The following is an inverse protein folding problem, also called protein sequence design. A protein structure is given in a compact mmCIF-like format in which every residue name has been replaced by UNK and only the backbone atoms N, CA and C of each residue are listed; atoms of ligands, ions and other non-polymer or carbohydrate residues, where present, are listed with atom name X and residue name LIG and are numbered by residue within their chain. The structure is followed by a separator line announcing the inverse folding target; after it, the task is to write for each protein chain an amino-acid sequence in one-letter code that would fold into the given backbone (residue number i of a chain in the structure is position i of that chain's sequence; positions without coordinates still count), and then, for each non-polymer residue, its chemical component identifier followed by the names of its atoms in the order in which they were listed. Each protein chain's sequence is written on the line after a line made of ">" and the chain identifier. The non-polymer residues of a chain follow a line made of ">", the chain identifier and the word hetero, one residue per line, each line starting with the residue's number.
data_IF_317788515063
#
_entry.id   IF_317788515063
#
_cell.length_a   1.000
_cell.length_b   1.000
_cell.length_c   1.000
_cell.angle_alpha   90.00
_cell.angle_beta   90.00
_cell.angle_gamma   90.00
#
_symmetry.space_group_name_H-M   'P 1'
#
loop_
_entity.id
_entity.type
_entity.pdbx_description
1 polymer ?
#
# COMPACT_ATOMS: atom_id res chain seq x y z
N UNK A 1 -0.59 2.06 60.26
CA UNK A 1 -1.29 1.22 59.23
C UNK A 1 -2.55 1.36 58.71
N UNK A 2 -3.54 1.65 58.61
CA UNK A 2 -4.58 2.57 58.03
C UNK A 2 -4.38 3.34 56.83
N UNK A 3 -3.71 4.84 57.76
CA UNK A 3 -2.94 5.85 56.71
C UNK A 3 -1.90 5.65 56.29
N UNK A 4 -0.77 4.49 55.55
CA UNK A 4 -0.08 4.08 54.83
C UNK A 4 -0.77 3.22 53.56
N UNK A 5 -1.48 2.76 53.90
CA UNK A 5 -2.53 1.94 53.27
C UNK A 5 -3.66 2.88 52.00
N UNK A 6 -4.17 3.83 52.83
CA UNK A 6 -4.85 4.96 52.30
C UNK A 6 -4.18 5.89 51.25
N UNK A 7 -2.65 6.43 51.68
CA UNK A 7 -1.35 6.77 50.84
C UNK A 7 -1.44 5.93 49.71
N UNK A 8 -1.06 4.72 49.74
CA UNK A 8 -0.87 4.07 48.73
C UNK A 8 -1.85 4.14 47.50
N UNK A 9 -3.24 3.85 47.88
CA UNK A 9 -4.01 3.51 47.11
C UNK A 9 -4.88 4.76 46.53
N UNK A 10 -4.51 6.07 47.05
CA UNK A 10 -4.49 7.46 46.69
C UNK A 10 -3.53 7.70 45.62
N UNK A 11 -2.09 7.29 45.54
CA UNK A 11 -1.26 7.26 44.44
C UNK A 11 -1.61 6.35 43.82
N UNK A 12 -1.92 5.30 43.60
CA UNK A 12 -2.09 4.18 42.68
C UNK A 12 -3.43 4.95 41.34
N UNK A 13 -4.70 5.39 42.60
CA UNK A 13 -5.52 5.63 41.78
C UNK A 13 -4.91 7.54 40.85
N UNK A 14 -3.98 8.19 41.58
CA UNK A 14 -3.56 9.00 40.70
C UNK A 14 -2.72 8.60 39.65
N UNK A 15 -2.05 7.45 39.73
CA UNK A 15 -1.16 7.00 38.60
C UNK A 15 -2.21 6.34 37.19
N UNK A 16 -3.00 6.03 37.60
CA UNK A 16 -4.53 5.45 36.99
C UNK A 16 -5.33 6.34 36.17
N UNK A 17 -5.52 7.21 37.07
CA UNK A 17 -6.32 8.74 36.50
C UNK A 17 -5.23 9.43 35.27
N UNK A 18 -4.15 9.58 35.62
CA UNK A 18 -3.28 10.15 34.74
C UNK A 18 -2.82 9.50 33.47
N UNK A 19 -2.72 8.34 33.41
CA UNK A 19 -2.56 6.87 32.76
C UNK A 19 -3.70 7.24 31.49
N UNK A 20 -5.22 6.71 32.20
CA UNK A 20 -5.93 6.65 31.39
C UNK A 20 -6.60 8.34 30.86
N UNK A 21 -5.70 9.32 31.13
CA UNK A 21 -6.20 10.51 30.90
C UNK A 21 -4.92 11.16 29.70
N UNK A 22 -3.85 10.62 29.66
CA UNK A 22 -3.00 10.52 28.98
C UNK A 22 -2.99 9.64 27.40
N UNK A 23 -3.82 8.45 27.83
CA UNK A 23 -4.40 7.30 26.81
C UNK A 23 -6.03 8.15 26.09
N UNK A 24 -6.62 8.74 26.84
CA UNK A 24 -7.50 9.69 26.16
C UNK A 24 -6.98 10.58 25.71
N UNK A 25 -5.98 11.45 25.56
CA UNK A 25 -5.18 12.47 25.01
C UNK A 25 -4.79 12.14 23.68
N UNK A 26 -4.11 10.76 23.67
CA UNK A 26 -3.25 9.94 22.67
C UNK A 26 -3.96 9.64 22.04
N UNK A 27 -5.36 9.14 22.25
CA UNK A 27 -6.18 9.01 21.18
C UNK A 27 -7.50 10.17 20.59
N UNK A 28 -7.40 11.46 21.24
CA UNK A 28 -7.88 12.21 21.01
C UNK A 28 -7.15 13.13 19.85
N UNK A 29 -5.27 13.14 19.57
CA UNK A 29 -4.57 13.73 18.88
C UNK A 29 -4.90 12.48 17.39
N UNK A 30 -4.70 11.60 17.51
CA UNK A 30 -4.57 10.19 16.46
C UNK A 30 -6.20 10.43 15.48
N UNK A 31 -7.25 11.02 16.70
CA UNK A 31 -8.58 11.09 15.87
C UNK A 31 -8.58 12.05 14.59
N UNK A 32 -7.57 12.49 14.56
CA UNK A 32 -7.52 14.29 13.77
C UNK A 32 -6.45 14.23 12.83
N UNK A 33 -6.76 13.85 11.29
CA UNK A 33 -5.37 14.24 10.50
C UNK A 33 -4.29 14.90 10.86
N UNK A 34 -2.97 14.80 10.81
CA UNK A 34 -2.17 15.82 10.80
C UNK A 34 -2.39 17.17 9.65
N UNK A 35 -2.60 16.62 8.48
CA UNK A 35 -2.80 17.36 7.28
C UNK A 35 -3.97 16.90 6.65
N UNK A 36 -4.59 18.34 6.01
CA UNK A 36 -6.06 18.19 5.33
C UNK A 36 -5.96 18.57 3.88
N UNK A 37 -6.59 18.16 3.22
CA UNK A 37 -6.50 18.90 1.68
C UNK A 37 -7.70 19.37 1.55
N UNK A 38 -8.17 20.69 0.58
CA UNK A 38 -9.15 21.27 0.37
C UNK A 38 -9.12 21.71 -0.81
N UNK A 39 -9.89 21.16 -1.81
CA UNK A 39 -9.99 21.75 -3.10
C UNK A 39 -10.54 23.15 -3.03
N UNK A 40 -10.20 24.36 -4.06
CA UNK A 40 -10.72 25.47 -4.35
C UNK A 40 -12.17 25.37 -4.44
N UNK A 41 -12.42 26.28 -3.13
CA UNK A 41 -14.26 26.27 -3.50
C UNK A 41 -14.65 25.76 -2.77
N UNK A 42 -14.29 24.81 -2.45
CA UNK A 42 -14.68 23.64 -1.33
C UNK A 42 -14.92 24.05 -0.03
N UNK A 43 -15.77 23.28 0.90
CA UNK A 43 -15.77 23.51 2.40
C UNK A 43 -15.29 22.81 3.13
N UNK A 44 -14.27 23.09 4.01
CA UNK A 44 -13.28 22.03 4.78
C UNK A 44 -14.58 21.01 5.95
N UNK A 45 -14.61 19.54 5.67
CA UNK A 45 -15.67 19.23 6.46
C UNK A 45 -14.85 17.91 6.90
N UNK A 46 -14.67 17.63 8.77
CA UNK A 46 -13.77 16.45 8.70
C UNK A 46 -15.16 15.73 9.64
N UNK A 47 -15.25 14.39 9.03
CA UNK A 47 -16.13 13.76 10.27
C UNK A 47 -15.13 13.22 11.14
N UNK A 48 -15.65 13.38 12.40
CA UNK A 48 -14.87 12.82 13.92
C UNK A 48 -15.57 12.76 14.87
N UNK A 49 -15.04 11.48 15.26
CA UNK A 49 -15.78 11.23 17.00
C UNK A 49 -16.41 12.23 17.56
N UNK A 50 -15.07 13.18 17.44
CA UNK A 50 -15.02 13.85 18.77
C UNK A 50 -15.37 15.45 18.60
N UNK A 51 -15.90 16.23 19.46
CA UNK A 51 -16.74 17.15 19.07
C UNK A 51 -15.60 18.86 18.82
N UNK A 52 -14.72 18.29 17.59
CA UNK A 52 -13.30 19.55 17.31
C UNK A 52 -13.88 20.29 16.90
N UNK A 53 -13.48 22.04 16.68
CA UNK A 53 -13.73 22.49 15.73
C UNK A 53 -12.34 22.90 15.14
N UNK A 54 -11.99 23.51 14.18
CA UNK A 54 -10.68 23.94 13.20
C UNK A 54 -10.73 25.22 13.05
N UNK A 55 -9.65 26.09 13.58
CA UNK A 55 -9.84 27.71 13.34
C UNK A 55 -8.78 27.86 12.57
N UNK A 56 -8.42 29.00 11.63
CA UNK A 56 -6.95 29.56 11.58
C UNK A 56 -6.49 29.92 12.82
N UNK A 57 -5.01 29.52 12.67
CA UNK A 57 -3.97 30.22 13.34
C UNK A 57 -3.93 31.59 13.81
N UNK A 58 -3.83 32.33 12.27
CA UNK A 58 -3.90 33.90 12.01
C UNK A 58 -5.14 34.83 12.22
N UNK A 59 -5.10 35.53 13.23
CA UNK A 59 -6.18 36.15 14.14
C UNK A 59 -6.98 36.87 12.47
N UNK A 60 -7.08 37.00 11.94
CA UNK A 60 -7.62 37.56 10.99
C UNK A 60 -9.06 37.06 10.44
N UNK A 61 -8.77 35.96 9.94
CA UNK A 61 -10.26 35.30 9.80
C UNK A 61 -10.39 34.23 10.35
N UNK A 62 -11.32 33.33 10.62
CA UNK A 62 -11.73 32.46 11.23
C UNK A 62 -12.96 31.53 10.39
N UNK A 63 -12.30 30.70 9.96
CA UNK A 63 -12.34 29.75 9.09
C UNK A 63 -13.26 28.92 10.01
N UNK A 64 -14.43 28.61 10.41
CA UNK A 64 -14.99 27.26 11.26
C UNK A 64 -15.84 26.25 10.16
N UNK A 65 -14.73 25.31 10.42
CA UNK A 65 -15.37 24.05 9.89
C UNK A 65 -16.51 23.29 10.78
N UNK A 66 -17.42 22.75 10.50
CA UNK A 66 -18.81 22.68 11.10
C UNK A 66 -18.52 21.18 10.97
N UNK A 67 -18.27 20.28 12.41
CA UNK A 67 -17.85 19.14 12.66
C UNK A 67 -19.49 18.66 13.23
N UNK A 68 -20.28 18.15 12.44
CA UNK A 68 -21.31 17.22 12.50
C UNK A 68 -21.12 15.73 12.87
N UNK A 69 -21.62 14.96 14.09
CA UNK A 69 -22.23 13.91 13.72
C UNK A 69 -23.59 13.83 14.44
N UNK A 70 -24.71 14.19 12.81
CA UNK A 70 -26.35 13.80 13.60
C UNK A 70 -26.82 14.83 14.89
N UNK A 71 -27.10 15.96 13.85
CA UNK A 71 -28.51 16.32 14.29
C UNK A 71 -28.79 17.04 12.98
N UNK A 72 -29.91 16.67 12.43
CA UNK A 72 -30.74 17.73 11.48
C UNK A 72 -30.75 19.00 12.13
N UNK A 73 -30.07 20.06 12.19
CA UNK A 73 -30.77 20.99 12.01
C UNK A 73 -29.36 22.12 11.30
N UNK A 74 -30.54 22.08 10.08
CA UNK A 74 -29.65 23.13 9.63
C UNK A 74 -29.46 24.76 9.66
N UNK A 75 -28.67 24.86 10.38
CA UNK A 75 -28.55 26.61 10.91
C UNK A 75 -29.11 26.87 9.31
N UNK A 76 -29.94 27.55 9.28
CA UNK A 76 -30.58 28.27 8.76
C UNK A 76 -29.50 30.05 8.59
N UNK A 77 -28.95 29.48 7.35
CA UNK A 77 -27.44 31.15 6.98
C UNK A 77 -28.88 32.33 7.32
N UNK A 78 -28.40 33.17 8.33
CA UNK A 78 -28.84 34.36 8.37
C UNK A 78 -28.32 35.62 7.82
N UNK A 79 -28.53 35.81 6.55
CA UNK A 79 -28.08 36.70 5.83
C UNK A 79 -27.75 38.24 6.08
N UNK A 80 -26.79 37.84 6.81
CA UNK A 80 -25.93 39.05 6.85
C UNK A 80 -24.08 38.81 6.43
N UNK A 81 -24.55 39.46 4.80
CA UNK A 81 -23.50 39.63 4.21
C UNK A 81 -21.79 39.98 4.61
N UNK A 82 -21.26 38.65 4.85
CA UNK A 82 -19.78 38.46 4.42
C UNK A 82 -19.71 37.41 4.01
N UNK A 83 -18.95 37.17 2.53
CA UNK A 83 -18.92 36.55 1.38
C UNK A 83 -17.34 35.56 2.15
N UNK A 84 -17.42 34.39 2.33
CA UNK A 84 -16.32 33.06 2.58
C UNK A 84 -15.78 33.20 1.47
N UNK A 85 -14.69 34.32 1.88
CA UNK A 85 -13.71 34.56 0.58
C UNK A 85 -13.11 32.63 0.53
N UNK A 86 -13.42 32.22 -0.82
CA UNK A 86 -12.90 31.24 -1.12
C UNK A 86 -11.43 31.32 -0.97
N UNK A 87 -10.53 30.38 0.15
CA UNK A 87 -9.39 30.39 0.77
C UNK A 87 -8.48 29.78 -1.12
N UNK A 88 -7.53 30.99 -1.03
CA UNK A 88 -6.94 30.49 -2.54
C UNK A 88 -5.94 29.46 -2.59
N UNK A 89 -5.58 28.83 -3.82
CA UNK A 89 -4.28 27.91 -3.53
C UNK A 89 -3.23 28.09 -2.50
N UNK A 90 -2.92 27.42 -1.77
CA UNK A 90 -1.52 27.60 -0.75
C UNK A 90 -1.85 26.87 0.17
N UNK A 91 -0.74 27.12 1.56
CA UNK A 91 -0.69 26.26 2.60
C UNK A 91 -1.18 27.30 4.11
N UNK A 92 -1.76 26.35 4.48
CA UNK A 92 -2.10 26.96 6.09
C UNK A 92 -1.95 26.21 7.10
N UNK A 93 -2.32 27.53 8.11
CA UNK A 93 -2.32 26.08 9.58
C UNK A 93 -3.35 26.50 10.04
N UNK A 94 -3.91 25.10 10.76
CA UNK A 94 -5.24 25.49 11.45
C UNK A 94 -5.03 24.96 12.80
N UNK A 95 -5.52 25.68 13.92
CA UNK A 95 -5.78 24.92 15.83
C UNK A 95 -6.95 24.10 15.39
N UNK A 96 -6.58 22.66 15.56
CA UNK A 96 -8.11 21.68 16.34
C UNK A 96 -7.84 21.97 17.55
N UNK A 97 -9.22 22.62 17.61
CA UNK A 97 -9.76 22.61 19.06
C UNK A 97 -11.08 21.77 19.74
N UNK A 98 -10.41 20.78 20.74
CA UNK A 98 -11.91 20.60 21.53
C UNK A 98 -12.78 21.65 21.78
N UNK A 99 -14.25 21.07 21.87
CA UNK A 99 -15.37 21.90 21.91
C UNK A 99 -15.11 23.19 21.32
N UNK A 100 -14.21 23.71 20.47
CA UNK A 100 -13.75 25.12 19.68
C UNK A 100 -13.03 25.79 21.09
N UNK A 101 -12.77 25.30 22.38
CA UNK A 101 -11.91 26.10 22.94
C UNK A 101 -10.48 25.85 23.26
N UNK A 102 -10.34 24.89 23.38
CA UNK A 102 -8.94 23.59 24.27
C UNK A 102 -8.16 23.17 23.00
N UNK A 103 -7.57 23.83 22.46
CA UNK A 103 -6.28 23.83 21.28
C UNK A 103 -5.74 21.99 21.69
N UNK A 104 -5.72 21.03 21.02
CA UNK A 104 -5.38 19.72 20.66
C UNK A 104 -4.03 19.75 20.11
N UNK A 105 -4.15 19.78 18.91
CA UNK A 105 -2.82 20.23 17.90
C UNK A 105 -3.46 21.08 16.97
N UNK A 106 -1.98 21.48 16.01
CA UNK A 106 -1.72 22.25 14.74
C UNK A 106 -2.22 20.95 13.55
N UNK A 107 -3.02 21.53 12.90
CA UNK A 107 -3.04 20.69 11.39
C UNK A 107 -2.96 21.43 10.15
N UNK A 108 -2.42 20.95 8.96
CA UNK A 108 -1.55 21.72 8.41
C UNK A 108 -3.00 21.94 7.04
N UNK A 109 -3.15 22.51 6.51
CA UNK A 109 -4.01 22.32 5.41
C UNK A 109 -3.74 23.13 4.25
N UNK A 110 -3.67 22.42 2.73
CA UNK A 110 -3.41 22.73 1.58
C UNK A 110 -4.18 22.54 0.83
N UNK A 111 -4.66 23.76 0.64
CA UNK A 111 -5.69 24.48 -0.59
C UNK A 111 -4.91 24.01 -2.01
N UNK A 112 -5.93 22.85 -2.74
CA UNK A 112 -5.04 22.40 -3.91
C UNK A 112 -6.42 22.72 -5.14
N UNK A 113 -5.43 22.46 -6.15
CA UNK A 113 -6.51 22.22 -7.49
C UNK A 113 -7.32 20.85 -7.44
N UNK A 114 -8.37 20.53 -7.58
CA UNK A 114 -9.09 19.28 -7.62
C UNK A 114 -8.50 18.15 -8.46
N UNK A 115 -7.73 17.28 -8.18
CA UNK A 115 -7.43 15.95 -8.98
C UNK A 115 -8.68 14.83 -9.83
N UNK A 116 -8.57 14.92 -10.74
CA UNK A 116 -9.65 13.56 -11.22
C UNK A 116 -8.60 12.53 -11.78
N UNK A 117 -9.06 11.77 -11.63
CA UNK A 117 -8.08 9.90 -11.96
C UNK A 117 -9.15 9.34 -12.89
N UNK A 118 -8.85 8.58 -13.86
CA UNK A 118 -9.88 7.44 -14.55
C UNK A 118 -9.76 6.41 -13.61
N UNK A 119 -10.62 5.86 -13.09
CA UNK A 119 -10.56 4.89 -12.02
C UNK A 119 -11.06 3.32 -12.83
N UNK A 120 -9.73 2.50 -12.75
CA UNK A 120 -9.92 1.28 -13.75
C UNK A 120 -10.36 0.01 -13.11
N UNK A 121 -9.69 -0.64 -12.02
CA UNK A 121 -10.27 -1.41 -11.19
C UNK A 121 -9.87 -2.95 -12.68
N UNK A 122 -9.11 -3.19 -13.18
CA UNK A 122 -8.81 -4.16 -14.19
C UNK A 122 -7.67 -4.96 -13.64
N UNK A 123 -7.94 -6.55 -13.74
CA UNK A 123 -6.94 -7.39 -13.37
C UNK A 123 -5.73 -7.21 -14.21
N UNK A 124 -4.18 -7.34 -13.75
CA UNK A 124 -3.20 -6.92 -14.44
C UNK A 124 -2.41 -7.98 -14.08
N UNK A 125 -1.37 -8.47 -14.89
CA UNK A 125 -0.65 -9.57 -14.77
C UNK A 125 0.85 -8.17 -14.69
N UNK A 126 1.32 -8.36 -13.71
CA UNK A 126 2.77 -7.79 -13.13
C UNK A 126 3.60 -8.40 -13.43
N UNK A 127 4.70 -8.36 -14.57
CA UNK A 127 6.20 -8.95 -14.56
C UNK A 127 7.32 -8.01 -14.09
N UNK A 128 8.16 -8.33 -13.43
CA UNK A 128 9.18 -7.66 -13.33
C UNK A 128 10.62 -8.55 -12.64
N UNK A 129 11.37 -7.92 -13.67
CA UNK A 129 13.22 -8.67 -12.94
C UNK A 129 13.85 -7.59 -11.77
N UNK A 130 14.55 -8.54 -11.24
CA UNK A 130 15.38 -7.99 -9.91
C UNK A 130 16.51 -7.55 -10.51
N UNK A 131 16.86 -6.06 -9.55
CA UNK A 131 18.30 -5.48 -9.75
C UNK A 131 19.18 -6.75 -8.99
N UNK A 132 19.48 -7.95 -10.11
CA UNK A 132 20.28 -8.90 -9.43
C UNK A 132 19.56 -10.13 -9.71
N UNK A 133 20.27 -10.89 -9.00
CA UNK A 133 19.75 -12.28 -8.28
C UNK A 133 19.95 -12.37 -7.39
N UNK A 134 18.63 -12.30 -6.56
CA UNK A 134 18.02 -12.61 -5.32
C UNK A 134 18.28 -13.54 -4.63
N UNK A 135 19.12 -13.63 -4.14
CA UNK A 135 19.30 -14.90 -2.53
C UNK A 135 17.72 -15.11 -1.65
N UNK A 136 17.22 -16.56 -1.87
CA UNK A 136 16.34 -16.99 -1.25
C UNK A 136 16.33 -16.96 -0.18
N UNK A 137 17.87 -18.03 0.54
CA UNK A 137 18.48 -19.15 1.22
C UNK A 137 19.13 -20.44 0.23
N UNK A 138 20.16 -20.87 1.30
CA UNK A 138 21.14 -21.54 1.04
C UNK A 138 20.86 -23.41 1.62
N UNK A 139 21.33 -24.32 0.79
CA UNK A 139 21.28 -25.62 1.49
C UNK A 139 22.39 -26.63 1.13
N UNK A 140 22.69 -27.41 1.91
CA UNK A 140 24.06 -28.37 1.55
C UNK A 140 23.59 -28.26 0.34
N UNK A 141 25.07 -28.58 -0.31
CA UNK A 141 25.20 -29.59 -1.77
C UNK A 141 26.01 -30.71 -1.01
N UNK A 142 25.12 -31.70 -1.92
CA UNK A 142 25.67 -33.39 -1.81
C UNK A 142 27.21 -33.32 -3.34
N UNK A 143 28.55 -33.25 -2.10
CA UNK A 143 29.63 -33.39 -3.46
C UNK A 143 29.89 -34.80 -3.65
N UNK A 144 30.54 -34.40 -4.79
CA UNK A 144 31.33 -36.20 -5.67
C UNK A 144 31.50 -36.83 -4.90
N UNK A 145 32.44 -36.41 -3.77
CA UNK A 145 33.24 -37.51 -2.42
C UNK A 145 32.18 -38.04 -1.46
N UNK A 146 30.62 -37.62 -1.87
CA UNK A 146 29.48 -38.09 -0.71
C UNK A 146 29.21 -37.26 0.30
N UNK A 147 30.36 -36.48 0.60
CA UNK A 147 30.32 -35.45 1.46
C UNK A 147 29.06 -34.44 1.68
N UNK A 148 28.37 -33.95 2.69
CA UNK A 148 27.57 -32.75 2.43
C UNK A 148 28.42 -31.41 3.05
N UNK A 149 28.31 -30.25 1.95
CA UNK A 149 29.06 -29.11 2.31
C UNK A 149 28.16 -27.78 2.36
N UNK A 150 28.23 -26.87 2.63
CA UNK A 150 27.50 -25.18 2.69
C UNK A 150 28.18 -24.45 2.32
N UNK A 151 28.54 -24.38 1.08
CA UNK A 151 29.59 -22.93 0.74
C UNK A 151 29.35 -21.77 1.13
N UNK A 152 28.33 -21.41 0.90
CA UNK A 152 27.42 -20.17 0.92
C UNK A 152 26.78 -20.22 2.49
N UNK A 153 27.39 -20.71 3.27
CA UNK A 153 26.92 -20.87 4.95
C UNK A 153 27.59 -19.49 5.62
N UNK A 154 27.08 -19.01 6.41
CA UNK A 154 27.45 -17.42 6.93
C UNK A 154 28.10 -16.55 6.06
N UNK A 155 28.22 -17.06 4.75
CA UNK A 155 28.76 -15.91 3.76
C UNK A 155 27.47 -14.90 2.69
N UNK A 156 26.56 -15.47 2.54
CA UNK A 156 25.58 -15.25 2.00
C UNK A 156 23.90 -15.80 2.22
N UNK A 157 22.98 -14.74 2.82
CA UNK A 157 21.91 -14.81 3.24
C UNK A 157 20.66 -13.74 2.76
N UNK A 158 19.68 -14.83 3.19
CA UNK A 158 18.09 -14.39 2.81
C UNK A 158 18.24 -13.07 2.30
N UNK A 159 18.12 -12.18 1.38
CA UNK A 159 17.52 -11.12 0.84
C UNK A 159 18.83 -10.26 0.29
N UNK A 160 20.45 -10.66 0.07
CA UNK A 160 20.69 -10.89 -0.88
C UNK A 160 20.72 -10.25 -2.61
N UNK A 161 21.15 -9.46 -3.19
CA UNK A 161 20.87 -9.29 -4.51
C UNK A 161 22.52 -9.62 -5.26
N UNK A 162 22.92 -10.52 -5.96
CA UNK A 162 24.26 -11.00 -6.35
C UNK A 162 23.91 -10.21 -7.71
N UNK A 163 24.96 -9.28 -8.11
CA UNK A 163 24.83 -8.33 -9.11
C UNK A 163 25.96 -8.40 -10.19
N UNK A 164 27.38 -9.21 -9.72
CA UNK A 164 28.59 -9.34 -10.43
C UNK A 164 29.32 -10.39 -9.94
N UNK A 165 29.61 -11.19 -10.56
CA UNK A 165 30.52 -12.11 -10.38
C UNK A 165 32.10 -12.39 -10.73
N UNK A 166 32.81 -11.96 -9.55
CA UNK A 166 34.45 -11.10 -10.48
C UNK A 166 34.69 -9.74 -11.46
N UNK A 167 33.13 -9.27 -10.74
CA UNK A 167 33.54 -7.88 -11.41
C UNK A 167 32.46 -7.88 -12.76
N UNK A 168 32.23 -9.13 -13.07
CA UNK A 168 31.47 -9.13 -14.16
C UNK A 168 29.70 -8.89 -14.08
N UNK A 169 29.10 -8.22 -14.90
CA UNK A 169 27.60 -8.26 -14.39
C UNK A 169 26.88 -9.18 -14.55
N UNK A 170 26.10 -9.59 -13.57
CA UNK A 170 25.17 -10.55 -13.60
C UNK A 170 23.66 -9.69 -13.28
N UNK A 171 22.59 -10.12 -14.20
CA UNK A 171 21.51 -10.02 -13.92
C UNK A 171 20.42 -11.46 -13.64
N UNK A 172 20.52 -12.78 -14.51
CA UNK A 172 20.06 -13.82 -14.88
C UNK A 172 20.82 -14.38 -13.90
N UNK A 173 19.88 -15.69 -13.37
CA UNK A 173 20.24 -16.57 -12.67
C UNK A 173 20.94 -17.61 -13.25
N UNK A 174 20.75 -17.68 -14.87
CA UNK A 174 21.24 -18.82 -15.90
C UNK A 174 23.07 -18.13 -16.20
N UNK A 175 23.47 -17.02 -15.88
CA UNK A 175 24.46 -15.85 -16.18
C UNK A 175 25.29 -16.17 -14.63
N UNK A 176 24.58 -16.58 -13.38
CA UNK A 176 25.10 -16.81 -12.27
C UNK A 176 25.68 -18.23 -12.53
N UNK A 177 24.61 -18.91 -12.92
CA UNK A 177 25.38 -20.57 -12.83
C UNK A 177 26.01 -20.90 -13.43
N UNK A 178 26.34 -20.12 -15.19
CA UNK A 178 27.54 -20.18 -15.91
C UNK A 178 28.91 -19.79 -15.49
N UNK A 179 28.90 -18.78 -14.44
CA UNK A 179 29.97 -18.01 -13.98
C UNK A 179 30.67 -19.34 -12.53
N UNK A 180 29.83 -19.88 -11.91
CA UNK A 180 29.86 -20.55 -11.09
C UNK A 180 30.30 -21.72 -11.52
N UNK A 181 29.60 -22.11 -12.95
CA UNK A 181 30.57 -23.77 -13.63
C UNK A 181 32.13 -23.34 -13.95
N UNK A 182 32.10 -21.96 -14.56
CA UNK A 182 33.41 -21.36 -15.01
C UNK A 182 34.57 -21.39 -14.22
N UNK A 183 34.40 -21.12 -13.23
CA UNK A 183 35.21 -20.83 -11.95
C UNK A 183 35.47 -22.16 -11.24
N UNK A 184 34.55 -22.65 -11.05
CA UNK A 184 34.50 -24.55 -10.71
C UNK A 184 35.27 -23.82 -8.92
N UNK A 185 35.78 -24.73 -8.40
CA UNK A 185 36.18 -24.46 -6.99
C UNK A 185 37.01 -23.71 -6.46
N UNK A 186 37.81 -23.22 -7.54
CA UNK A 186 38.22 -22.15 -7.20
C UNK A 186 37.78 -20.72 -6.71
N UNK A 187 38.17 -20.01 -5.81
CA UNK A 187 37.32 -18.90 -5.17
C UNK A 187 37.12 -17.83 -5.58
N UNK A 188 35.70 -17.41 -5.97
CA UNK A 188 35.20 -16.51 -6.56
C UNK A 188 34.64 -15.07 -5.74
N UNK A 189 34.68 -13.83 -6.25
CA UNK A 189 34.64 -12.57 -5.66
C UNK A 189 33.04 -12.58 -6.11
N UNK A 190 31.83 -12.30 -5.33
CA UNK A 190 30.74 -11.97 -5.68
C UNK A 190 30.41 -10.72 -5.02
N UNK A 191 29.71 -9.50 -5.69
CA UNK A 191 29.42 -8.32 -5.59
C UNK A 191 28.21 -8.23 -5.75
N UNK A 192 27.37 -8.13 -4.02
CA UNK A 192 25.87 -7.79 -3.48
C UNK A 192 25.93 -6.78 -3.27
N UNK A 193 23.86 -6.26 -2.79
CA UNK A 193 23.77 -5.73 -2.49
C UNK A 193 23.01 -6.50 -1.06
N UNK A 194 23.36 -5.97 0.12
CA UNK A 194 23.18 -6.46 1.64
C UNK A 194 22.30 -5.20 2.18
N UNK A 195 20.89 -5.30 2.33
CA UNK A 195 20.17 -3.82 2.60
C UNK A 195 20.18 -2.70 1.84
N UNK A 196 21.28 -1.87 2.27
CA UNK A 196 21.36 -0.57 1.48
C UNK A 196 23.01 -1.06 0.64
N UNK A 197 23.67 -1.27 1.60
CA UNK A 197 24.79 -1.49 1.45
C UNK A 197 25.38 -2.47 0.47
N UNK A 198 26.46 -1.69 -0.76
CA UNK A 198 27.40 -2.76 -2.10
C UNK A 198 28.53 -3.14 -1.21
N UNK A 199 28.41 -4.77 -0.60
CA UNK A 199 29.45 -5.63 -0.28
C UNK A 199 30.13 -6.22 -1.64
N UNK A 200 31.21 -6.98 -1.39
CA UNK A 200 32.11 -8.38 -2.07
C UNK A 200 32.28 -8.90 -0.90
N UNK A 201 31.96 -10.34 -1.41
CA UNK A 201 32.28 -11.26 -0.21
C UNK A 201 32.71 -12.50 -0.89
N UNK A 202 33.75 -12.96 -0.57
CA UNK A 202 34.55 -14.28 -1.38
C UNK A 202 33.75 -15.79 -0.79
N UNK A 203 33.49 -16.52 -2.09
CA UNK A 203 32.79 -17.85 -2.35
C UNK A 203 33.68 -18.44 -2.76
N UNK A 204 33.71 -20.39 -2.54
CA UNK A 204 34.15 -21.48 -3.09
C UNK A 204 32.91 -22.02 -3.92
N UNK A 205 32.63 -22.67 -4.94
CA UNK A 205 32.04 -23.63 -5.52
C UNK A 205 32.36 -25.32 -4.90
N UNK A 206 30.89 -25.90 -4.69
CA UNK A 206 31.65 -27.35 -4.65
C UNK A 206 31.45 -28.01 -6.12
N UNK A 207 32.19 -29.02 -6.20
CA UNK A 207 32.05 -30.25 -6.91
C UNK A 207 31.19 -31.17 -6.79
N UNK A 208 29.65 -30.78 -7.33
CA UNK A 208 28.59 -31.57 -7.06
C UNK A 208 28.44 -33.07 -7.47
N UNK A 209 27.71 -33.98 -6.83
CA UNK A 209 27.51 -35.45 -7.25
C UNK A 209 26.50 -35.52 -8.39
N UNK A 210 26.13 -35.00 -8.68
CA UNK A 210 24.82 -34.80 -9.80
C UNK A 210 25.94 -34.21 -10.96
N UNK A 211 26.78 -33.62 -10.69
CA UNK A 211 27.55 -32.72 -12.58
C UNK A 211 27.77 -31.04 -12.02
N UNK A 212 28.59 -31.10 -12.57
CA UNK A 212 28.96 -29.51 -12.47
C UNK A 212 29.06 -28.79 -10.66
N UNK A 213 29.30 -27.18 -10.97
CA UNK A 213 29.50 -26.71 -9.51
C UNK A 213 28.33 -25.83 -8.94
N UNK A 214 28.13 -26.22 -7.77
CA UNK A 214 26.64 -25.50 -6.90
C UNK A 214 27.42 -24.66 -5.63
N UNK A 215 26.86 -23.50 -5.47
CA UNK A 215 26.93 -22.89 -4.41
C UNK A 215 26.45 -23.17 -2.88
N UNK A 216 25.32 -24.13 -3.25
CA UNK A 216 24.15 -24.27 -2.25
C UNK A 216 22.93 -23.24 -2.29
N UNK A 217 23.02 -22.37 -3.59
CA UNK A 217 21.47 -21.38 -3.13
C UNK A 217 20.55 -21.75 -3.69
N UNK A 218 19.54 -21.00 -3.16
CA UNK A 218 18.21 -20.97 -3.74
C UNK A 218 18.17 -19.23 -4.15
N UNK A 219 17.83 -18.78 -5.50
CA UNK A 219 17.74 -17.47 -5.74
C UNK A 219 16.87 -17.84 -6.89
N UNK A 220 16.51 -16.49 -7.35
CA UNK A 220 15.54 -15.63 -8.10
C UNK A 220 15.67 -14.05 -8.42
N UNK A 221 15.69 -14.38 -10.12
CA UNK A 221 16.13 -13.33 -10.94
C UNK A 221 14.92 -12.34 -11.12
N UNK A 222 13.59 -12.99 -11.41
CA UNK A 222 12.43 -12.48 -11.56
C UNK A 222 11.23 -12.84 -10.92
N UNK A 223 9.97 -11.60 -10.73
CA UNK A 223 8.63 -12.33 -10.46
C UNK A 223 7.66 -12.03 -11.25
N UNK A 224 6.43 -12.91 -11.34
CA UNK A 224 5.28 -12.71 -11.94
C UNK A 224 4.55 -12.74 -10.93
N UNK A 225 2.73 -11.75 -10.96
CA UNK A 225 2.20 -11.98 -10.34
C UNK A 225 0.77 -11.18 -11.18
N UNK A 226 -0.48 -11.54 -10.21
CA UNK A 226 -1.70 -10.36 -10.70
C UNK A 226 -2.08 -9.54 -9.54
N UNK A 227 -2.56 -8.87 -10.19
CA UNK A 227 -2.47 -7.42 -8.70
C UNK A 227 -3.94 -6.66 -9.77
N UNK A 228 -4.23 -5.95 -9.18
CA UNK A 228 -5.67 -4.74 -9.90
C UNK A 228 -4.57 -3.27 -10.42
N UNK A 229 -5.28 -3.17 -11.78
CA UNK A 229 -4.50 -1.61 -11.70
C UNK A 229 -5.76 -0.33 -10.88
N UNK A 230 -5.29 0.33 -9.99
CA UNK A 230 -6.05 1.13 -9.21
C UNK A 230 -6.49 2.73 -10.40
N UNK A 231 -5.77 3.04 -10.30
CA UNK A 231 -6.14 4.74 -11.55
C UNK A 231 -5.42 4.35 -11.82
N UNK A 232 -5.61 6.06 -13.41
CA UNK A 232 -4.02 6.66 -14.47
C UNK A 232 -5.11 7.71 -13.96
N UNK A 233 -3.86 8.71 -14.33
CA UNK A 233 -4.43 9.78 -15.12
C UNK A 233 -4.19 10.34 -16.52
N UNK A 234 -4.68 11.37 -17.08
CA UNK A 234 -4.95 11.82 -18.06
C UNK A 234 -3.25 11.87 -19.49
N UNK A 235 -2.44 11.69 -18.59
CA UNK A 235 -1.09 11.46 -19.22
C UNK A 235 -0.29 10.26 -19.08
N UNK A 236 -0.99 9.15 -18.83
CA UNK A 236 -1.14 7.95 -18.68
C UNK A 236 -0.24 7.57 -17.38
N UNK A 237 0.14 8.52 -16.27
CA UNK A 237 0.72 8.12 -14.92
C UNK A 237 -0.51 7.13 -14.56
N UNK A 238 0.06 6.26 -14.34
CA UNK A 238 -0.65 4.92 -13.04
C UNK A 238 0.19 4.46 -11.58
N UNK A 239 -1.14 4.26 -10.95
CA UNK A 239 -1.05 3.97 -9.72
C UNK A 239 -1.33 2.17 -9.65
N UNK A 240 -0.81 1.27 -8.35
CA UNK A 240 -1.89 -0.45 -8.62
C UNK A 240 -1.18 -0.71 -7.54
N UNK A 241 -2.27 -1.72 -7.04
CA UNK A 241 -2.10 -2.84 -5.79
C UNK A 241 -2.11 -1.79 -4.83
N UNK A 242 -1.99 -0.78 -4.28
CA UNK A 242 -2.03 0.13 -2.94
C UNK A 242 -0.93 -0.26 -2.21
N UNK A 243 -0.63 -1.45 -2.24
CA UNK A 243 1.30 -1.98 -1.56
C UNK A 243 2.29 -2.22 -2.45
N UNK A 244 3.63 -2.50 -1.81
CA UNK A 244 4.96 -2.70 -2.50
C UNK A 244 4.72 -3.94 -3.09
N UNK A 245 5.67 -5.18 -3.73
CA UNK A 245 5.68 -6.27 -4.36
C UNK A 245 7.16 -6.54 -2.93
N UNK A 246 6.78 -7.24 -1.89
CA UNK A 246 8.19 -7.90 -1.28
C UNK A 246 7.86 -9.64 -2.07
N UNK A 247 9.29 -9.84 -1.57
CA UNK A 247 9.54 -10.78 -1.75
C UNK A 247 8.86 -11.91 -0.65
N UNK A 248 8.05 -12.76 -0.37
CA UNK A 248 7.32 -13.81 0.07
C UNK A 248 8.46 -14.71 1.63
N UNK A 249 9.55 -14.20 1.18
CA UNK A 249 10.65 -15.12 2.56
C UNK A 249 11.34 -13.90 3.33
N UNK A 250 11.41 -12.90 2.29
CA UNK A 250 12.40 -11.71 3.33
C UNK A 250 11.18 -10.52 3.60
N UNK A 251 9.96 -10.80 3.18
CA UNK A 251 9.20 -9.54 2.94
C UNK A 251 9.54 -8.01 3.25
N UNK A 252 10.73 -7.80 2.31
CA UNK A 252 11.45 -6.82 1.87
C UNK A 252 10.60 -6.35 0.47
N UNK A 253 10.96 -5.31 0.08
CA UNK A 253 10.01 -4.61 -1.14
C UNK A 253 11.36 -5.28 -2.35
N UNK A 254 11.28 -5.39 -3.37
CA UNK A 254 11.79 -6.08 -4.43
C UNK A 254 12.32 -4.72 -5.00
N UNK A 255 13.51 -5.31 -5.39
CA UNK A 255 14.25 -4.16 -6.43
C UNK A 255 14.05 -4.62 -7.64
N UNK A 256 13.34 -3.73 -8.56
CA UNK A 256 13.26 -3.54 -9.54
C UNK A 256 13.73 -3.41 -10.61
N UNK A 257 14.93 -4.07 -11.47
CA UNK A 257 15.57 -3.28 -12.70
C UNK A 257 14.59 -2.94 -13.78
N UNK A 258 13.68 -3.65 -14.10
CA UNK A 258 12.61 -3.37 -15.15
C UNK A 258 11.06 -4.17 -14.72
N UNK A 259 10.22 -3.64 -14.87
CA UNK A 259 8.97 -3.30 -14.54
C UNK A 259 7.78 -3.73 -15.82
N UNK A 260 6.98 -4.47 -15.61
CA UNK A 260 5.82 -4.58 -17.22
C UNK A 260 4.27 -4.65 -16.60
N UNK A 261 3.47 -4.20 -16.99
CA UNK A 261 2.26 -4.73 -16.93
C UNK A 261 1.60 -5.14 -18.25
N UNK A 262 0.92 -5.97 -18.30
CA UNK A 262 0.54 -7.09 -19.35
C UNK A 262 -1.03 -7.27 -19.11
N UNK A 263 -1.59 -7.57 -20.02
CA UNK A 263 -2.96 -7.96 -19.72
C UNK A 263 -2.92 -9.19 -19.26
N UNK A 264 -4.19 -9.56 -18.57
CA UNK A 264 -4.10 -10.74 -17.92
C UNK A 264 -6.10 -10.99 -17.90
N UNK A 265 -6.32 -12.20 -17.61
CA UNK A 265 -7.73 -12.68 -17.70
C UNK A 265 -7.54 -13.78 -16.58
N UNK A 266 -8.90 -13.57 -15.61
CA UNK A 266 -9.31 -14.45 -14.37
C UNK A 266 -9.46 -15.93 -15.02
N UNK A 267 -9.08 -16.83 -14.53
CA UNK A 267 -9.33 -17.97 -15.37
C UNK A 267 -9.92 -19.09 -13.71
N UNK A 268 -9.62 -18.76 -12.65
CA UNK A 268 -10.35 -19.61 -11.69
C UNK A 268 -10.08 -18.35 -10.00
N UNK A 269 -10.64 -18.75 -9.28
CA UNK A 269 -10.47 -18.47 -7.93
C UNK A 269 -10.66 -19.05 -7.25
N UNK A 270 -9.41 -19.19 -6.07
CA UNK A 270 -9.72 -19.80 -4.91
C UNK A 270 -10.41 -19.22 -3.89
N UNK A 271 -11.21 -19.67 -3.42
CA UNK A 271 -12.35 -18.73 -2.06
C UNK A 271 -11.77 -18.75 -0.70
N UNK A 272 -11.47 -17.15 -0.69
CA UNK A 272 -11.13 -17.06 0.92
C UNK A 272 -11.92 -17.82 1.73
N UNK A 273 -11.12 -18.67 3.00
CA UNK A 273 -11.28 -18.94 4.25
C UNK A 273 -10.90 -18.65 5.07
N UNK A 274 -11.36 -18.83 6.46
CA UNK A 274 -10.81 -18.15 7.74
C UNK A 274 -9.58 -18.79 8.16
N UNK A 275 -8.49 -18.40 8.08
CA UNK A 275 -7.00 -18.86 7.95
C UNK A 275 -6.34 -19.15 6.22
N UNK A 276 -6.99 -18.84 5.24
CA UNK A 276 -6.50 -19.06 3.98
C UNK A 276 -7.21 -18.02 3.51
N UNK A 277 -6.32 -16.82 2.67
CA UNK A 277 -7.00 -15.73 2.05
C UNK A 277 -7.73 -15.90 1.17
N UNK A 278 -7.14 -17.18 0.37
CA UNK A 278 -8.05 -17.28 -0.95
C UNK A 278 -6.65 -16.46 -2.28
N UNK A 279 -7.00 -16.26 -3.68
CA UNK A 279 -6.39 -16.38 -4.27
C UNK A 279 -6.77 -16.18 -6.24
N UNK A 280 -6.99 -15.13 -6.98
CA UNK A 280 -7.12 -15.38 -7.94
C UNK A 280 -5.88 -16.06 -9.12
N UNK A 281 -6.73 -16.86 -9.67
CA UNK A 281 -5.89 -17.67 -10.38
C UNK A 281 -6.31 -16.73 -11.62
N UNK A 282 -5.04 -16.65 -12.69
CA UNK A 282 -5.26 -15.86 -13.51
C UNK A 282 -4.26 -16.38 -15.30
N UNK A 283 -4.28 -16.07 -16.21
CA UNK A 283 -3.18 -16.07 -17.25
C UNK A 283 -3.21 -14.75 -17.73
N UNK A 284 -1.70 -14.69 -17.08
CA UNK A 284 -0.99 -13.82 -17.92
C UNK A 284 -0.66 -13.51 -19.60
N UNK A 285 -0.93 -12.81 -20.08
CA UNK A 285 -0.48 -12.67 -21.51
C UNK A 285 0.97 -12.14 -22.20
N UNK A 286 1.88 -13.04 -21.88
CA UNK A 286 3.16 -11.78 -22.39
C UNK A 286 2.94 -11.53 -23.66
N UNK A 287 4.34 -10.51 -24.30
CA UNK A 287 4.72 -10.15 -25.44
C UNK A 287 4.26 -8.79 -25.67
N UNK A 288 4.99 -8.30 -26.79
CA UNK A 288 4.65 -6.81 -26.76
C UNK A 288 3.38 -6.10 -27.06
N UNK A 289 2.57 -7.15 -27.58
CA UNK A 289 0.92 -6.81 -27.86
C UNK A 289 0.48 -6.49 -27.06
N UNK A 290 0.98 -7.32 -26.07
CA UNK A 290 -0.28 -7.49 -24.42
C UNK A 290 0.48 -6.30 -23.56
N UNK A 291 1.16 -5.62 -23.65
CA UNK A 291 2.21 -5.39 -22.75
C UNK A 291 0.85 -3.11 -22.77
N UNK A 292 0.39 -3.16 -21.32
CA UNK A 292 -0.43 -2.13 -21.19
C UNK A 292 0.65 -1.02 -20.74
N UNK A 293 1.82 -1.10 -20.07
CA UNK A 293 2.27 -0.37 -19.24
C UNK A 293 3.54 -0.87 -19.06
N UNK A 294 4.76 0.37 -18.49
CA UNK A 294 6.21 0.20 -17.51
C UNK A 294 5.67 0.37 -16.15
N UNK A 295 6.37 -0.39 -15.39
CA UNK A 295 6.50 0.30 -13.58
C UNK A 295 8.01 0.53 -13.73
N UNK A 296 7.68 2.03 -13.26
CA UNK A 296 9.16 2.70 -13.54
C UNK A 296 9.30 2.56 -11.43
N UNK A 297 8.53 2.23 -10.66
CA UNK A 297 8.84 2.17 -9.03
C UNK A 297 8.14 1.35 -8.85
N UNK A 298 8.53 0.83 -7.49
CA UNK A 298 7.99 -0.49 -6.32
C UNK A 298 8.31 0.18 -5.27
N UNK A 299 7.09 0.60 -4.47
CA UNK A 299 6.83 1.63 -3.23
C UNK A 299 6.70 0.45 -2.16
N UNK A 300 5.99 0.70 -1.01
CA UNK A 300 5.52 0.53 0.03
C UNK A 300 3.89 0.58 0.07
N UNK A 301 3.52 1.60 -0.75
CA UNK A 301 2.25 2.44 -0.94
C UNK A 301 1.93 1.91 -2.33
N UNK A 302 2.43 1.10 -3.50
CA UNK A 302 2.20 0.79 -4.49
C UNK A 302 3.26 0.41 -5.57
N UNK A 303 2.70 0.28 -6.75
CA UNK A 303 3.83 0.06 -7.89
C UNK A 303 3.24 1.60 -8.90
N UNK A 304 4.05 2.35 -9.30
CA UNK A 304 3.74 3.43 -10.27
C UNK A 304 4.57 3.23 -11.60
N UNK A 305 3.73 4.19 -12.93
CA UNK A 305 4.83 3.94 -13.96
C UNK A 305 4.13 4.80 -15.07
N UNK A 306 3.99 4.18 -16.21
CA UNK A 306 3.36 4.54 -17.29
C UNK A 306 2.41 3.50 -17.87
N UNK A 307 1.43 3.75 -18.23
CA UNK A 307 0.72 2.93 -19.29
C UNK A 307 1.04 3.31 -21.20
N UNK A 308 1.53 2.23 -21.86
CA UNK A 308 1.38 2.58 -23.37
C UNK A 308 0.21 3.72 -23.91
N UNK A 309 0.62 3.84 -25.10
CA UNK A 309 -0.36 4.93 -25.63
C UNK A 309 -1.79 3.95 -26.38
N UNK A 310 -1.46 2.62 -26.61
CA UNK A 310 -2.19 2.12 -27.36
C UNK A 310 -2.93 1.60 -26.23
N UNK A 311 -2.75 1.41 -25.29
CA UNK A 311 -3.52 0.67 -23.78
C UNK A 311 -4.57 2.16 -23.93
N UNK A 312 -4.16 3.13 -23.46
CA UNK A 312 -5.32 4.60 -23.54
C UNK A 312 -5.71 4.93 -24.77
N UNK A 313 -5.25 4.44 -25.63
CA UNK A 313 -6.34 5.19 -26.83
C UNK A 313 -8.07 3.13 -27.09
N UNK A 314 -7.53 2.49 -26.73
CA UNK A 314 -8.54 1.62 -26.21
C UNK A 314 -9.43 1.77 -25.20
N UNK A 315 -8.39 2.18 -24.70
CA UNK A 315 -9.40 2.47 -22.75
C UNK A 315 -10.31 3.91 -23.08
N UNK A 316 -10.02 4.64 -23.84
CA UNK A 316 -10.37 5.83 -24.26
C UNK A 316 -12.28 5.85 -24.24
N UNK A 317 -12.89 6.69 -23.20
CA UNK A 317 -14.05 6.44 -23.06
C UNK A 317 -15.00 5.51 -22.05
N UNK A 318 -13.76 4.79 -21.91
CA UNK A 318 -14.65 2.94 -21.08
C UNK A 318 -14.38 3.54 -19.67
N UNK A 319 -13.64 3.73 -19.82
CA UNK A 319 -12.99 3.84 -17.83
C UNK A 319 -13.19 5.63 -17.31
N UNK A 320 -13.99 5.63 -16.07
CA UNK A 320 -14.34 6.14 -15.60
C UNK A 320 -13.96 7.66 -14.82
N UNK A 321 -13.86 9.09 -15.25
CA UNK A 321 -13.34 10.24 -14.37
C UNK A 321 -13.92 10.35 -13.31
N UNK A 322 -13.23 9.79 -11.87
CA UNK A 322 -13.97 10.40 -10.91
C UNK A 322 -12.96 11.53 -10.28
N UNK A 323 -13.07 12.53 -9.11
CA UNK A 323 -12.95 13.25 -8.60
C UNK A 323 -12.03 12.28 -7.41
N UNK A 324 -11.23 13.28 -7.12
CA UNK A 324 -10.13 12.53 -5.91
C UNK A 324 -10.94 12.59 -4.63
N UNK A 325 -10.64 11.91 -3.64
CA UNK A 325 -11.38 12.47 -2.26
C UNK A 325 -10.18 11.86 -1.16
N UNK A 326 -9.97 13.63 -0.41
CA UNK A 326 -9.05 13.29 0.09
C UNK A 326 -9.70 12.75 2.02
N UNK A 327 -8.65 12.27 2.91
CA UNK A 327 -8.97 11.12 3.82
C UNK A 327 -9.63 11.94 4.67
N UNK A 328 -9.77 13.44 4.68
CA UNK A 328 -11.04 14.11 6.15
C UNK A 328 -12.77 13.86 5.45
N UNK A 329 -12.78 13.42 3.90
CA UNK A 329 -14.15 13.59 3.17
C UNK A 329 -14.05 12.65 3.18
N UNK A 330 -13.82 11.36 3.71
CA UNK A 330 -14.06 9.22 3.83
C UNK A 330 -15.08 9.82 5.03
N UNK A 331 -16.32 9.03 5.17
CA UNK A 331 -17.51 8.32 5.80
C UNK A 331 -17.54 7.08 6.63
N UNK A 332 -17.83 6.76 7.17
CA UNK A 332 -18.24 5.33 7.76
C UNK A 332 -19.73 5.07 6.82
N UNK A 333 -19.69 3.79 6.95
CA UNK A 333 -20.74 3.18 6.09
C UNK A 333 -20.35 3.09 4.51
N UNK A 334 -21.65 3.22 3.72
CA UNK A 334 -21.75 2.44 2.36
C UNK A 334 -20.47 2.91 1.47
N UNK A 335 -19.91 2.14 0.73
CA UNK A 335 -18.70 2.69 -0.65
C UNK A 335 -18.91 1.10 -1.32
N UNK A 336 -18.05 1.72 -2.40
CA UNK A 336 -17.95 0.50 -3.70
C UNK A 336 -16.20 -0.14 -3.54
N UNK A 337 -15.78 -1.42 -4.30
CA UNK A 337 -15.41 -1.76 -4.66
C UNK A 337 -15.32 -1.99 -6.28
N UNK A 338 -14.45 -1.51 -6.98
CA UNK A 338 -14.54 -1.73 -8.70
C UNK A 338 -13.18 -2.89 -8.34
N UNK A 339 -14.26 -3.79 -9.52
CA UNK A 339 -13.22 -5.09 -9.91
C UNK A 339 -13.45 -5.83 -11.19
N UNK A 340 -12.61 -6.40 -12.18
CA UNK A 340 -13.05 -7.31 -13.47
C UNK A 340 -13.07 -8.51 -12.51
N UNK A 341 -13.29 -8.99 -11.69
CA UNK A 341 -12.70 -10.30 -10.81
C UNK A 341 -13.69 -11.46 -11.57
N UNK A 342 -15.03 -10.93 -11.74
CA UNK A 342 -16.02 -11.42 -12.59
C UNK A 342 -15.85 -11.75 -14.42
N UNK A 343 -15.10 -11.06 -14.60
CA UNK A 343 -14.77 -10.83 -16.33
C UNK A 343 -15.35 -9.84 -16.75
N UNK A 344 -15.69 -8.92 -16.08
CA UNK A 344 -16.14 -7.53 -16.76
C UNK A 344 -16.04 -6.50 -15.28
N UNK A 345 -15.74 -5.42 -15.37
CA UNK A 345 -15.78 -4.39 -14.16
C UNK A 345 -16.96 -4.34 -13.65
N UNK A 346 -17.01 -4.12 -12.22
CA UNK A 346 -18.38 -4.26 -11.35
C UNK A 346 -17.80 -3.63 -10.36
N UNK A 347 -19.52 -2.83 -10.04
CA UNK A 347 -18.40 -2.02 -8.20
C UNK A 347 -19.97 -3.23 -7.29
N UNK A 348 -18.84 -3.46 -6.37
CA UNK A 348 -19.62 -4.67 -5.32
C UNK A 348 -19.27 -3.65 -3.64
N UNK A 349 -20.55 -3.79 -3.31
CA UNK A 349 -20.88 -3.35 -1.94
C UNK A 349 -19.56 -3.81 -1.27
N UNK A 350 -19.30 -2.65 -0.35
CA UNK A 350 -18.62 -2.62 0.67
C UNK A 350 -19.02 -2.02 1.88
N UNK A 351 -18.65 -1.79 3.27
CA UNK A 351 -18.81 -1.07 4.40
C UNK A 351 -17.40 -0.64 5.10
N UNK A 352 -17.53 0.60 5.07
CA UNK A 352 -16.55 1.26 5.75
C UNK A 352 -16.82 1.16 7.13
N UNK A 353 -16.04 0.32 8.30
CA UNK A 353 -15.79 0.44 9.80
C UNK A 353 -15.34 1.34 10.40
N UNK A 354 -14.19 1.76 9.88
CA UNK A 354 -13.29 2.93 10.75
C UNK A 354 -12.34 2.90 9.48
N UNK A 355 -12.33 4.65 10.17
CA UNK A 355 -10.94 5.26 9.01
C UNK A 355 -10.04 5.71 10.10
N UNK A 356 -9.02 4.97 9.92
CA UNK A 356 -7.34 5.44 10.79
C UNK A 356 -6.89 6.54 10.35
N UNK A 357 -6.67 7.72 10.77
CA UNK A 357 -5.66 8.75 9.90
C UNK A 357 -4.28 9.00 10.27
N UNK A 358 -3.89 8.01 11.10
CA UNK A 358 -2.33 7.82 11.45
C UNK A 358 -2.09 6.45 11.29
N UNK A 359 -2.44 6.15 10.41
CA UNK A 359 -1.95 4.14 10.60
C UNK A 359 -0.71 3.88 10.97
N UNK A 360 -0.36 3.22 12.03
CA UNK A 360 1.15 2.46 12.00
C UNK A 360 1.22 1.73 10.68
N UNK A 361 0.70 1.23 9.78
CA UNK A 361 1.01 0.83 8.49
C UNK A 361 0.08 1.81 7.64
N UNK A 362 0.88 2.26 6.50
CA UNK A 362 0.31 3.53 5.47
C UNK A 362 -0.90 3.09 4.98
N UNK A 363 -0.70 1.53 4.86
CA UNK A 363 -1.56 0.66 3.74
C UNK A 363 -2.85 0.54 4.56
N UNK A 364 -3.50 0.81 5.70
CA UNK A 364 -4.47 0.15 6.74
C UNK A 364 -4.95 1.45 6.75
N UNK A 365 -5.43 2.12 6.76
CA UNK A 365 -5.82 3.51 6.54
C UNK A 365 -7.72 3.42 6.50
N UNK A 366 -7.81 2.98 5.75
CA UNK A 366 -9.63 2.13 5.76
C UNK A 366 -9.39 0.90 5.90
N UNK A 367 -10.71 0.77 7.06
CA UNK A 367 -11.32 -0.61 7.47
C UNK A 367 -12.56 -0.87 6.56
N UNK A 368 -12.70 -1.85 6.12
CA UNK A 368 -14.15 -2.12 5.68
C UNK A 368 -14.39 -3.44 5.81
N UNK A 369 -15.61 -4.01 5.40
CA UNK A 369 -15.98 -5.28 5.20
C UNK A 369 -16.94 -5.68 3.87
N UNK A 370 -16.69 -6.73 3.26
CA UNK A 370 -17.64 -7.34 1.84
C UNK A 370 -19.28 -7.62 2.14
N UNK A 371 -20.37 -6.80 1.88
CA UNK A 371 -21.46 -6.73 2.20
C UNK A 371 -22.19 -7.18 0.70
N UNK A 372 -21.31 -7.09 -0.41
CA UNK A 372 -22.16 -7.48 -1.76
C UNK A 372 -22.37 -9.43 -1.87
N UNK A 373 -23.75 -9.38 -2.05
CA UNK A 373 -23.91 -11.27 -1.70
C UNK A 373 -22.68 -11.86 -3.43
N UNK A 374 -22.61 -11.10 -4.45
CA UNK A 374 -22.17 -11.68 -5.34
C UNK A 374 -20.02 -11.85 -5.44
N UNK A 375 -20.12 -10.80 -5.09
CA UNK A 375 -18.72 -10.93 -4.65
C UNK A 375 -18.32 -12.35 -3.60
N UNK A 376 -19.04 -11.82 -2.07
CA UNK A 376 -18.98 -12.88 -1.08
C UNK A 376 -19.15 -14.49 -1.61
N UNK A 377 -20.22 -14.76 -2.78
CA UNK A 377 -20.26 -15.88 -3.24
C UNK A 377 -19.30 -16.04 -4.51
N UNK A 378 -18.64 -15.52 -5.38
CA UNK A 378 -17.44 -15.13 -6.17
C UNK A 378 -16.31 -15.59 -5.51
N UNK A 379 -16.40 -14.72 -4.15
CA UNK A 379 -14.45 -15.05 -3.81
C UNK A 379 -14.36 -15.19 -2.28
N UNK A 380 -15.36 -15.58 -1.15
CA UNK A 380 -15.80 -15.70 0.08
C UNK A 380 -15.22 -14.05 0.71
N UNK A 381 -14.79 -13.39 0.08
CA UNK A 381 -14.49 -11.83 0.19
C UNK A 381 -13.15 -11.55 -0.07
N UNK A 382 -12.35 -10.84 0.53
CA UNK A 382 -11.45 -10.03 0.12
C UNK A 382 -10.10 -11.12 -0.19
N UNK A 383 -9.32 -11.73 -1.58
CA UNK A 383 -8.58 -12.41 -1.97
C UNK A 383 -7.53 -11.96 -2.66
N UNK A 384 -6.23 -12.39 -2.16
CA UNK A 384 -4.84 -12.20 -3.39
C UNK A 384 -5.51 -11.62 -4.88
N UNK A 385 -4.80 -11.04 -5.36
CA UNK A 385 -5.23 -10.03 -6.57
C UNK A 385 -6.25 -9.33 -6.41
N UNK A 386 -7.38 -8.92 -5.81
CA UNK A 386 -8.13 -7.96 -5.53
C UNK A 386 -7.18 -7.07 -4.59
N UNK A 387 -6.14 -6.76 -4.50
CA UNK A 387 -5.15 -6.09 -4.17
C UNK A 387 -4.98 -4.27 -5.47
N UNK A 388 -5.46 -3.49 -5.19
CA UNK A 388 -5.12 -2.40 -5.95
C UNK A 388 -6.71 -1.85 -6.51
N UNK A 389 -7.99 -2.68 -6.42
CA UNK A 389 -9.22 -2.55 -6.46
C UNK A 389 -9.51 -1.34 -5.72
N UNK A 390 -9.81 -0.23 -6.80
CA UNK A 390 -10.67 0.72 -6.47
C UNK A 390 -11.28 0.81 -5.54
N UNK A 391 -11.79 1.64 -4.43
CA UNK A 391 -12.79 2.04 -3.34
C UNK A 391 -13.18 3.58 -3.92
N UNK A 392 -14.60 3.50 -3.71
CA UNK A 392 -15.30 4.81 -4.61
C UNK A 392 -16.76 4.67 -3.49
N UNK A 393 -16.81 6.19 -3.25
CA UNK A 393 -17.44 6.87 -1.90
C UNK A 393 -18.36 7.98 -2.86
N UNK A 394 -19.45 8.35 -2.59
CA UNK A 394 -20.13 9.52 -2.96
C UNK A 394 -20.07 9.69 -4.15
N UNK A 395 -20.04 9.10 -4.99
CA UNK A 395 -18.84 9.31 -6.14
C UNK A 395 -17.59 9.64 -6.97
N UNK A 396 -16.44 9.52 -5.48
CA UNK A 396 -15.20 9.64 -5.90
C UNK A 396 -14.39 8.67 -5.35
N UNK A 397 -13.06 8.79 -5.97
CA UNK A 397 -12.42 7.57 -5.49
C UNK A 397 -11.29 7.91 -4.35
N UNK A 398 -11.81 6.82 -2.86
CA UNK A 398 -11.18 7.36 -1.80
C UNK A 398 -10.16 6.61 -1.48
N UNK A 399 -9.43 5.27 -1.59
CA UNK A 399 -8.80 4.11 -1.86
C UNK A 399 -8.69 3.28 -2.49
N UNK A 400 -7.73 2.43 -2.02
CA UNK A 400 -7.34 1.32 -3.11
C UNK A 400 -7.14 -0.26 -1.61
N UNK A 401 -8.02 -1.49 -2.33
CA UNK A 401 -7.98 -2.23 -1.61
C UNK A 401 -6.55 -2.88 -1.11
N UNK A 402 -5.82 -3.37 0.19
CA UNK A 402 -4.78 -3.79 -0.30
C UNK A 402 -4.54 -4.99 0.70
N UNK A 403 -5.02 -4.80 1.86
CA UNK A 403 -5.17 -6.70 2.84
C UNK A 403 -5.84 -7.00 3.05
N UNK A 404 -6.10 -8.38 3.22
CA UNK A 404 -7.64 -9.17 3.88
C UNK A 404 -7.24 -9.73 5.36
N UNK A 405 -7.79 -9.48 6.53
CA UNK A 405 -7.93 -9.50 7.41
C UNK A 405 -7.79 -11.75 6.96
N UNK A 406 -6.67 -12.45 7.45
CA UNK A 406 -6.42 -13.67 7.09
C UNK A 406 -7.40 -14.63 8.25
N UNK A 407 -8.23 -14.50 9.50
CA UNK A 407 -8.77 -14.85 10.60
C UNK A 407 -10.27 -14.46 9.68
N UNK A 408 -10.48 -13.53 9.05
CA UNK A 408 -11.61 -13.28 8.45
C UNK A 408 -11.89 -12.21 7.08
N UNK A 409 -11.73 -12.98 6.00
CA UNK A 409 -11.75 -12.87 4.31
C UNK A 409 -12.68 -11.74 3.84
N UNK A 410 -13.62 -12.17 4.17
CA UNK A 410 -15.15 -10.84 4.29
C UNK A 410 -14.68 -9.61 5.24
N UNK A 411 -13.36 -9.37 5.86
CA UNK A 411 -12.91 -8.00 6.19
C UNK A 411 -11.72 -7.68 5.10
N UNK A 412 -11.23 -6.48 4.99
CA UNK A 412 -10.38 -6.15 4.62
C UNK A 412 -9.66 -4.72 4.99
N UNK A 413 -8.49 -4.25 4.47
CA UNK A 413 -7.73 -3.19 4.39
C UNK A 413 -7.91 -2.08 3.20
N UNK A 414 -8.21 -1.03 3.29
CA UNK A 414 -7.69 -0.06 1.93
C UNK A 414 -6.46 1.64 2.48
N UNK A 415 -5.70 1.72 1.61
CA UNK A 415 -5.22 2.90 2.04
C UNK A 415 -5.56 4.01 1.14
N UNK A 416 -5.68 5.16 2.00
CA UNK A 416 -6.02 5.95 1.03
C UNK A 416 -5.45 6.84 -0.38
N UNK A 417 -6.25 7.10 -1.10
CA UNK A 417 -6.00 7.56 -2.24
C UNK A 417 -4.67 8.41 -2.62
N UNK A 418 -5.02 9.50 -1.66
CA UNK A 418 -4.01 10.40 -1.54
C UNK A 418 -2.59 9.88 -1.13
N UNK A 419 -2.35 9.35 -0.49
CA UNK A 419 -1.45 8.88 -0.30
C UNK A 419 -0.67 8.29 -1.68
N UNK A 420 -0.83 7.38 -2.45
CA UNK A 420 -1.14 6.87 -3.83
C UNK A 420 -0.72 7.81 -4.87
N UNK A 421 -0.98 9.15 -4.77
CA UNK A 421 -0.98 10.01 -5.94
C UNK A 421 -0.16 11.08 -5.45
N UNK A 422 0.38 11.20 -3.74
CA UNK A 422 1.26 12.42 -3.65
C UNK A 422 2.92 11.82 -4.32
N UNK A 423 3.34 10.54 -4.94
CA UNK A 423 4.58 9.88 -5.03
C UNK A 423 4.78 9.91 -6.46
#
# INVERSE_FOLDING_TARGET
>A
MQSYFMRFFKNIAGIYLCAVCCLSYATMIDAVPDHVYLCEGDALSLDSKLPVALKMSDSRQSVMADIGHNTYETLKREKTGTACESLSEGEYTLDCCLFGIFPIKEVQLSVVDGKQLYVSGHVVGIYGASQGVLVLGSSPVEADDGSYQEPAEHVLFSGDYITAVNGEKIQKKEELIEAVNHFGSAPMILTLWRGSEQIDVSVSAVSAADGGYMLGLWVKDDMAGIGTLTYYDDQGNFGALGHGIGDGQTKDLLRLSNGRLYRARVVDIKKGKRGDPGEIQGIVYYGAKNRIGEVASNTKIGIYGKLDENFLSERNGQDMLYPLAYKQEIKQGQAFVLSDVSGTPQFYRIVIDDIDYSPADTNKGIHFHVVDENLLELTGGIVQGLSGSPIVQDGKIIGAVTHVLVNDPTKGYGIFIENMVEH
#
